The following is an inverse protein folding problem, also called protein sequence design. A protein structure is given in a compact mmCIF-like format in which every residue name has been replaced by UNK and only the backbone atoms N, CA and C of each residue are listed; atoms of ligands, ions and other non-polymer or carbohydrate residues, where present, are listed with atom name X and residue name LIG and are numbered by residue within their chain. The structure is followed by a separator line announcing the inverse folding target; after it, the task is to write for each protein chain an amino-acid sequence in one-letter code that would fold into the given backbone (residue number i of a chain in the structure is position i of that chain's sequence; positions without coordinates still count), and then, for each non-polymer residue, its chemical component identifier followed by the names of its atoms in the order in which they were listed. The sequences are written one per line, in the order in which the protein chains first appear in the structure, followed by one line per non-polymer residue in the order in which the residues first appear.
data_IF_356210623252
#
_entry.id   IF_356210623252
#
_cell.length_a   1.000
_cell.length_b   1.000
_cell.length_c   1.000
_cell.angle_alpha   90.00
_cell.angle_beta   90.00
_cell.angle_gamma   90.00
#
_symmetry.space_group_name_H-M   'P 1'
#
loop_
_entity.id
_entity.type
_entity.pdbx_description
1 polymer ?
#
# COMPACT_ATOMS: atom_id res chain seq x y z
N UNK A 1 20.87 -5.59 -8.61
CA UNK A 1 20.63 -4.21 -8.58
C UNK A 1 20.74 -3.67 -10.02
N UNK A 2 19.46 -3.18 -10.66
CA UNK A 2 19.54 -2.66 -12.33
C UNK A 2 19.83 -0.98 -12.40
N UNK A 3 19.40 -0.19 -11.12
CA UNK A 3 18.77 1.09 -11.43
C UNK A 3 18.86 1.38 -9.75
N UNK A 4 19.13 3.15 -9.72
CA UNK A 4 18.72 3.36 -8.67
C UNK A 4 16.96 4.52 -8.55
N UNK A 5 16.53 4.61 -7.84
CA UNK A 5 14.92 5.19 -7.78
C UNK A 5 15.60 6.59 -6.87
N UNK A 6 15.77 7.70 -7.43
CA UNK A 6 16.11 9.42 -6.80
C UNK A 6 14.72 9.38 -6.04
N UNK A 7 15.03 10.48 -5.65
CA UNK A 7 13.92 11.39 -4.80
C UNK A 7 12.40 10.40 -4.29
N UNK A 8 13.06 9.43 -3.18
CA UNK A 8 11.81 8.80 -2.73
C UNK A 8 11.40 9.10 -1.51
N UNK A 9 9.85 9.76 -0.81
CA UNK A 9 9.52 10.62 -0.13
C UNK A 9 10.33 9.47 1.03
N UNK A 10 10.18 10.39 2.23
CA UNK A 10 10.15 9.78 3.83
C UNK A 10 8.75 9.79 4.52
N UNK A 11 8.51 8.82 4.80
CA UNK A 11 6.88 9.19 5.59
C UNK A 11 7.57 8.72 7.33
N UNK A 12 6.95 10.22 7.85
CA UNK A 12 7.01 10.00 9.52
C UNK A 12 5.47 9.01 10.14
N UNK A 13 5.72 9.21 11.50
CA UNK A 13 7.35 9.34 12.28
C UNK A 13 8.29 8.32 11.87
N UNK A 14 9.00 8.59 12.56
CA UNK A 14 10.50 7.17 12.82
C UNK A 14 9.65 5.87 13.38
N UNK A 15 9.83 4.47 13.12
CA UNK A 15 9.09 3.79 13.17
C UNK A 15 10.58 2.33 13.83
N UNK A 16 9.58 1.38 14.31
CA UNK A 16 10.67 0.53 14.95
C UNK A 16 11.58 -0.36 13.85
N UNK A 17 11.19 -0.30 13.00
CA UNK A 17 11.98 -1.26 11.61
C UNK A 17 11.76 0.02 9.91
N UNK A 18 12.75 -0.29 9.44
CA UNK A 18 12.49 0.44 8.10
C UNK A 18 11.78 -0.57 6.91
N UNK A 19 11.14 0.07 6.33
CA UNK A 19 10.18 -0.11 5.24
C UNK A 19 9.99 0.75 4.23
N UNK A 20 10.09 0.32 2.91
CA UNK A 20 10.19 0.39 2.08
C UNK A 20 8.79 0.11 0.91
N UNK A 21 7.76 1.00 0.88
CA UNK A 21 6.81 0.71 -0.75
C UNK A 21 6.85 1.37 -1.30
N UNK A 22 6.95 0.42 -2.60
CA UNK A 22 7.39 0.59 -4.16
C UNK A 22 6.12 -0.37 -4.66
N UNK A 23 5.84 0.63 -5.57
CA UNK A 23 5.05 0.34 -6.96
C UNK A 23 6.03 -1.30 -7.57
N UNK A 24 4.73 -2.25 -8.15
CA UNK A 24 5.40 -3.18 -8.35
C UNK A 24 6.48 -2.81 -9.84
N UNK A 25 6.09 -1.49 -10.89
CA UNK A 25 6.48 -1.03 -11.91
C UNK A 25 8.02 -0.52 -11.49
N UNK A 26 7.47 0.28 -10.05
CA UNK A 26 9.14 0.59 -9.64
C UNK A 26 10.07 -0.49 -9.20
N UNK A 27 9.96 -1.74 -8.43
CA UNK A 27 10.17 -2.48 -8.14
C UNK A 27 11.17 -3.57 -9.32
N UNK A 28 10.35 -3.28 -10.47
CA UNK A 28 11.13 -3.90 -11.22
C UNK A 28 12.01 -3.32 -11.84
N UNK A 29 11.73 -2.16 -12.39
CA UNK A 29 12.70 -0.71 -13.12
C UNK A 29 14.07 -1.01 -12.21
N UNK A 30 14.04 -0.55 -10.71
CA UNK A 30 15.03 -0.90 -10.18
C UNK A 30 15.84 -2.01 -10.11
N UNK A 31 15.21 -3.38 -10.54
CA UNK A 31 15.59 -4.69 -10.32
C UNK A 31 15.37 -5.22 -8.63
N UNK A 32 14.47 -4.97 -7.77
CA UNK A 32 14.08 -5.34 -6.48
C UNK A 32 13.19 -6.36 -6.74
N UNK A 33 13.37 -7.67 -6.08
CA UNK A 33 12.07 -8.37 -5.90
C UNK A 33 11.43 -8.18 -4.28
N UNK A 34 10.51 -7.64 -5.06
CA UNK A 34 9.40 -7.17 -3.46
C UNK A 34 8.22 -7.99 -3.66
N UNK A 35 8.13 -8.34 -2.29
CA UNK A 35 6.75 -9.02 -2.32
C UNK A 35 5.45 -8.28 -2.31
N UNK A 36 4.61 -8.46 -3.02
CA UNK A 36 3.09 -7.92 -2.18
C UNK A 36 3.16 -8.54 -0.56
N UNK A 37 2.58 -7.30 0.11
CA UNK A 37 2.66 -7.30 1.86
C UNK A 37 1.74 -6.64 2.58
N UNK A 38 1.11 -6.79 3.84
CA UNK A 38 0.69 -5.27 4.23
C UNK A 38 1.69 -4.63 5.00
N UNK A 39 1.61 -3.18 5.67
CA UNK A 39 2.82 -2.84 5.61
C UNK A 39 2.74 -3.34 7.96
N UNK A 40 4.26 -3.43 7.92
CA UNK A 40 4.50 -3.93 9.04
C UNK A 40 4.61 -5.39 8.95
N UNK A 41 4.50 -6.24 7.80
CA UNK A 41 5.07 -7.33 7.77
C UNK A 41 6.22 -7.44 6.70
N UNK A 42 7.49 -7.25 6.84
CA UNK A 42 8.21 -6.94 6.01
C UNK A 42 9.54 -8.47 6.44
N UNK A 43 9.24 -9.05 7.16
CA UNK A 43 9.89 -10.03 7.02
C UNK A 43 10.50 -11.41 6.03
N UNK A 44 11.70 -11.76 5.90
CA UNK A 44 11.79 -12.17 4.35
C UNK A 44 11.60 -11.34 3.15
N UNK A 45 11.65 -10.13 3.49
CA UNK A 45 10.76 -9.23 2.07
C UNK A 45 12.24 -8.56 1.07
N UNK A 46 11.72 -7.92 0.35
CA UNK A 46 13.02 -7.47 -0.44
C UNK A 46 13.81 -6.27 0.23
N UNK A 47 15.20 -6.29 -0.57
CA UNK A 47 16.30 -6.09 0.34
C UNK A 47 16.64 -4.65 -0.83
N UNK A 48 17.18 -3.41 0.13
CA UNK A 48 17.43 -2.50 -0.79
C UNK A 48 18.87 -1.66 0.04
N UNK A 49 19.59 -0.90 -0.73
CA UNK A 49 20.18 -0.13 -0.17
C UNK A 49 19.36 1.51 -0.21
N UNK A 50 18.99 2.21 1.15
CA UNK A 50 18.72 3.71 1.19
C UNK A 50 20.03 4.21 1.50
N UNK A 51 20.41 5.42 0.65
CA UNK A 51 21.17 6.54 0.27
C UNK A 51 20.45 8.09 0.85
N UNK A 52 21.11 8.61 2.16
CA UNK A 52 20.69 9.70 2.37
C UNK A 52 21.61 10.85 2.17
N UNK A 53 21.52 12.36 2.52
CA UNK A 53 22.69 12.92 2.42
C UNK A 53 23.90 13.22 2.74
N UNK A 54 23.74 12.23 4.42
CA UNK A 54 24.80 12.04 5.44
C UNK A 54 25.38 10.59 5.75
N UNK A 55 25.04 9.61 4.61
CA UNK A 55 25.05 8.15 4.32
C UNK A 55 24.09 7.51 3.97
N UNK A 56 25.04 6.09 4.21
CA UNK A 56 23.68 4.81 3.41
C UNK A 56 23.95 3.56 4.19
N UNK A 57 22.59 3.25 4.49
CA UNK A 57 22.43 2.31 4.84
C UNK A 57 21.96 0.95 3.62
N UNK A 58 22.19 -0.61 4.35
CA UNK A 58 22.08 -1.74 3.92
C UNK A 58 21.30 -2.38 4.53
N UNK A 59 19.83 -2.91 4.27
CA UNK A 59 18.87 -3.68 4.68
C UNK A 59 18.48 -4.79 3.76
N UNK A 60 18.60 -5.90 4.41
CA UNK A 60 18.28 -7.59 4.23
C UNK A 60 16.89 -8.07 3.74
N UNK A 61 16.09 -6.86 4.52
CA UNK A 61 14.88 -7.22 4.53
C UNK A 61 14.51 -5.54 4.58
N UNK A 62 12.78 -5.45 4.48
CA UNK A 62 12.08 -3.71 4.70
C UNK A 62 11.23 -3.60 2.97
N UNK A 63 11.62 -4.16 2.12
CA UNK A 63 11.28 -3.65 1.10
C UNK A 63 10.08 -4.76 0.28
N UNK A 64 8.81 -4.10 0.04
CA UNK A 64 7.49 -4.96 -0.35
C UNK A 64 7.03 -3.87 -1.45
N UNK A 65 5.72 -4.30 -1.99
CA UNK A 65 4.83 -4.12 -2.84
C UNK A 65 3.41 -3.79 -1.90
N UNK A 66 2.85 -2.66 -1.73
CA UNK A 66 1.90 -2.00 -0.56
C UNK A 66 0.61 -3.24 -1.18
N UNK A 67 0.47 -3.86 0.01
CA UNK A 67 -1.03 -4.61 -0.77
C UNK A 67 -2.29 -3.80 -0.46
N UNK A 68 -3.20 -3.35 -1.16
CA UNK A 68 -4.14 -2.81 -1.01
C UNK A 68 -4.84 -2.90 0.59
N UNK A 69 -5.53 -2.04 1.16
CA UNK A 69 -6.51 -2.22 2.20
C UNK A 69 -7.11 -1.16 2.62
N UNK A 70 -8.02 -1.04 3.33
CA UNK A 70 -8.84 -0.29 3.94
C UNK A 70 -8.72 0.54 5.07
N UNK A 71 -8.38 1.48 5.43
CA UNK A 71 -8.18 1.68 7.33
C UNK A 71 -9.39 2.22 7.50
N UNK A 72 -9.93 1.89 8.69
CA UNK A 72 -11.50 2.07 9.37
C UNK A 72 -11.23 2.60 10.94
N UNK A 73 -12.42 3.21 11.18
CA UNK A 73 -12.20 3.75 13.07
C UNK A 73 -13.33 2.54 12.98
N UNK A 74 -13.45 1.65 14.74
CA UNK A 74 -14.18 0.62 15.07
C UNK A 74 -15.62 1.31 14.44
N UNK A 75 -15.92 2.39 14.87
CA UNK A 75 -17.06 2.91 14.93
C UNK A 75 -17.50 2.48 12.81
N UNK A 76 -16.40 3.45 12.02
CA UNK A 76 -16.79 3.09 10.87
C UNK A 76 -17.06 1.43 10.28
N UNK A 77 -16.06 1.15 10.84
CA UNK A 77 -16.12 -0.76 10.42
C UNK A 77 -17.85 -1.12 10.91
N UNK A 78 -17.79 -0.76 11.87
CA UNK A 78 -19.49 -1.44 12.50
C UNK A 78 -20.53 -0.62 11.80
N UNK A 79 -21.03 0.19 10.99
CA UNK A 79 -21.45 1.24 9.73
C UNK A 79 -21.63 0.49 8.81
N UNK A 80 -20.50 0.35 8.00
CA UNK A 80 -20.05 -0.62 7.47
C UNK A 80 -19.99 -2.46 7.32
N UNK A 81 -20.63 -2.78 8.39
CA UNK A 81 -20.78 -4.25 8.74
C UNK A 81 -19.00 -4.76 8.02
N UNK A 82 -18.22 -4.39 8.35
CA UNK A 82 -16.74 -5.33 8.35
C UNK A 82 -15.99 -5.30 9.52
N UNK A 83 -15.28 -6.16 9.70
CA UNK A 83 -14.40 -6.44 10.57
C UNK A 83 -13.03 -6.41 10.60
N UNK A 84 -11.79 -5.98 11.45
CA UNK A 84 -10.46 -6.24 11.15
C UNK A 84 -10.19 -7.65 10.64
N UNK A 85 -9.54 -7.57 9.76
CA UNK A 85 -8.93 -8.65 8.52
C UNK A 85 -10.21 -9.10 7.61
N UNK A 86 -11.05 -8.50 7.67
CA UNK A 86 -12.14 -9.27 6.75
C UNK A 86 -11.02 -8.68 5.15
N UNK A 87 -11.29 -9.66 4.21
CA UNK A 87 -10.99 -9.09 2.91
C UNK A 87 -12.59 -9.19 1.98
N UNK A 88 -12.30 -8.03 1.29
CA UNK A 88 -13.62 -7.14 0.68
C UNK A 88 -13.44 -6.87 -0.76
N UNK A 89 -14.33 -6.39 -1.82
CA UNK A 89 -14.42 -6.16 -2.91
C UNK A 89 -14.59 -4.28 -2.52
N UNK A 90 -14.04 -3.66 -3.65
CA UNK A 90 -14.17 -2.65 -3.47
C UNK A 90 -14.88 -2.36 -5.31
N UNK A 91 -15.77 -1.34 -5.16
CA UNK A 91 -16.18 -0.89 -6.32
C UNK A 91 -15.60 0.87 -6.66
N UNK A 92 -14.89 0.47 -7.66
CA UNK A 92 -14.59 2.33 -8.26
C UNK A 92 -15.07 2.65 -9.33
N UNK A 93 -15.80 3.62 -9.32
CA UNK A 93 -16.54 4.10 -10.39
C UNK A 93 -16.00 5.45 -11.09
N UNK A 94 -15.18 5.13 -12.29
CA UNK A 94 -13.81 6.02 -12.84
C UNK A 94 -14.84 6.19 -14.61
N UNK A 95 -14.15 7.40 -15.39
CA UNK A 95 -14.54 7.57 -16.55
C UNK A 95 -13.59 6.56 -17.07
N UNK A 96 -14.39 5.49 -18.14
CA UNK A 96 -13.47 4.41 -18.99
C UNK A 96 -13.01 3.08 -18.07
N UNK A 97 -12.55 3.42 -16.96
CA UNK A 97 -12.04 2.02 -16.40
C UNK A 97 -12.19 1.41 -14.76
N UNK A 98 -13.86 1.37 -14.78
CA UNK A 98 -14.58 1.49 -13.95
C UNK A 98 -14.01 -0.34 -13.43
N UNK A 99 -13.63 -0.33 -12.10
CA UNK A 99 -13.63 -2.22 -11.75
C UNK A 99 -13.79 -2.46 -10.24
N UNK A 100 -13.60 -3.78 -10.02
CA UNK A 100 -13.98 -3.98 -8.33
C UNK A 100 -12.52 -4.66 -8.21
N UNK A 101 -12.45 -3.81 -7.25
CA UNK A 101 -10.81 -4.61 -6.71
C UNK A 101 -10.89 -5.55 -5.33
N UNK A 102 -10.53 -6.82 -5.64
CA UNK A 102 -10.99 -7.75 -4.55
C UNK A 102 -9.55 -7.35 -3.92
N UNK A 103 -9.62 -9.07 -2.45
CA UNK A 103 -8.24 -9.02 -1.92
C UNK A 103 -7.83 -7.82 -1.07
N UNK A 104 -9.27 -6.83 -0.75
CA UNK A 104 -9.04 -5.12 -0.09
C UNK A 104 -9.05 -5.67 1.02
N UNK A 105 -7.91 -5.81 2.28
CA UNK A 105 -7.87 -5.79 3.71
C UNK A 105 -8.32 -4.58 4.25
N UNK A 106 -9.11 -5.27 5.01
CA UNK A 106 -9.67 -4.15 6.06
C UNK A 106 -9.29 -4.02 7.26
N UNK A 107 -8.70 -3.14 7.99
CA UNK A 107 -7.49 -2.61 9.22
C UNK A 107 -8.49 -2.09 10.04
N UNK A 108 -9.08 -2.31 11.33
CA UNK A 108 -9.62 -1.74 11.96
C UNK A 108 -8.60 -0.57 13.02
N UNK A 109 -8.43 0.32 13.75
CA UNK A 109 -8.23 1.02 15.02
C UNK A 109 -8.52 2.34 15.37
N UNK A 110 -8.33 2.82 16.25
CA UNK A 110 -8.96 4.12 17.05
C UNK A 110 -8.08 4.87 16.29
N UNK A 111 -7.04 4.90 16.17
CA UNK A 111 -5.49 5.66 15.41
C UNK A 111 -5.97 6.32 13.92
N UNK A 112 -7.01 5.22 12.99
CA UNK A 112 -7.09 5.64 11.66
C UNK A 112 -8.06 6.36 11.29
N UNK A 113 -8.40 6.60 10.17
CA UNK A 113 -9.13 7.59 9.24
C UNK A 113 -10.12 6.58 8.34
N UNK A 114 -11.46 6.90 7.92
CA UNK A 114 -11.61 5.85 7.26
C UNK A 114 -10.96 6.71 5.39
N UNK A 115 -10.53 5.61 4.82
CA UNK A 115 -9.44 5.45 3.94
C UNK A 115 -9.29 4.29 3.20
N UNK A 116 -9.48 4.14 1.89
CA UNK A 116 -8.88 3.12 0.97
C UNK A 116 -7.22 3.78 0.51
N UNK A 117 -6.17 2.75 0.56
CA UNK A 117 -5.15 3.09 -0.07
C UNK A 117 -4.41 1.71 -1.25
N UNK A 118 -4.26 2.39 -1.55
CA UNK A 118 -4.07 1.58 -3.37
C UNK A 118 -2.80 2.12 -3.83
N UNK A 119 -1.78 1.99 -4.20
CA UNK A 119 -0.53 2.23 -4.64
C UNK A 119 -1.09 2.68 -6.16
N UNK A 120 0.50 3.41 -6.87
CA UNK A 120 0.42 4.38 -7.71
C UNK A 120 -0.53 2.99 -9.53
N UNK A 121 0.33 2.05 -9.65
CA UNK A 121 -0.02 1.26 -10.22
C UNK A 121 -1.72 1.05 -10.10
N UNK A 122 -1.53 0.36 -9.11
CA UNK A 122 -3.83 0.12 -9.12
C UNK A 122 -4.33 1.37 -9.05
N UNK A 123 -3.67 2.46 -8.75
CA UNK A 123 -4.61 3.87 -9.18
C UNK A 123 -4.71 4.26 -10.66
N UNK A 124 -3.43 4.35 -11.22
CA UNK A 124 -3.45 4.56 -12.82
C UNK A 124 -4.51 2.86 -13.73
N UNK A 125 -4.27 2.10 -12.87
CA UNK A 125 -4.95 0.66 -13.73
C UNK A 125 -6.76 1.12 -13.55
N UNK A 126 -7.36 1.93 -12.59
CA UNK A 126 -8.35 2.27 -12.80
C UNK A 126 -9.00 3.61 -12.87
N UNK A 127 -7.72 4.41 -13.39
CA UNK A 127 -7.76 6.11 -13.75
C UNK A 127 -8.25 6.87 -12.01
N UNK A 128 -8.02 6.43 -11.16
CA UNK A 128 -8.55 7.11 -10.05
C UNK A 128 -7.99 8.54 -10.25
N UNK A 129 -8.73 9.59 -9.80
CA UNK A 129 -8.12 10.94 -9.41
C UNK A 129 -7.47 10.58 -7.57
N UNK A 130 -7.27 11.85 -7.58
CA UNK A 130 -6.49 12.13 -6.11
C UNK A 130 -7.79 11.78 -5.09
N UNK A 131 -8.79 12.37 -5.33
CA UNK A 131 -10.24 12.15 -4.73
C UNK A 131 -10.91 11.34 -5.31
N UNK A 132 -11.87 9.91 -4.59
CA UNK A 132 -12.48 8.74 -4.95
C UNK A 132 -13.10 8.06 -4.07
N UNK A 133 -14.17 7.98 -4.22
CA UNK A 133 -14.94 7.23 -3.50
C UNK A 133 -15.64 5.78 -3.65
N UNK A 134 -15.14 5.00 -3.08
CA UNK A 134 -15.15 3.60 -3.58
C UNK A 134 -16.80 2.74 -2.42
N UNK A 135 -17.13 1.63 -3.61
CA UNK A 135 -18.37 0.84 -2.23
C UNK A 135 -18.07 -0.25 -2.47
N UNK A 136 -18.14 -0.70 -1.09
CA UNK A 136 -17.61 -1.97 -0.94
C UNK A 136 -18.51 -3.00 -1.15
N UNK A 137 -18.64 -4.00 -1.70
CA UNK A 137 -19.53 -4.94 -2.68
C UNK A 137 -19.08 -6.28 -2.06
N UNK A 138 -20.70 -7.15 -2.52
CA UNK A 138 -20.29 -8.82 -2.30
C UNK A 138 -20.46 -9.46 -3.63
N UNK A 139 -19.60 -9.81 -3.90
CA UNK A 139 -19.53 -10.93 -5.48
C UNK A 139 -19.99 -12.13 -5.20
#
# INVERSE_FOLDING_TARGET
PKKELPNVSILGPVRSANQVELSATDARSIGISAPIRESGDVAGSGACKIIGPCGEIEISEGVIVAKRHIHLTPADAEEMGVKDKDIVWVKLDTNDRKAILGDVVVRVSEKFSAAMHIDTDESNAVAAPRELWGEIVNL
#
